data_IF_276583843866
#
_entry.id   IF_276583843866
#
_cell.length_a   1.000
_cell.length_b   1.000
_cell.length_c   1.000
_cell.angle_alpha   90.00
_cell.angle_beta   90.00
_cell.angle_gamma   90.00
#
_symmetry.space_group_name_H-M   'P 1'
#
loop_
_entity.id
_entity.type
_entity.pdbx_description
1 polymer ?
#
# COMPACT_ATOMS: atom_id res chain seq x y z
N UNK A 1 8.87 -19.93 3.34
CA UNK A 1 9.22 -18.39 3.80
C UNK A 1 9.20 -18.49 5.43
N UNK A 2 10.00 -18.14 6.21
CA UNK A 2 10.33 -17.62 7.73
C UNK A 2 9.38 -16.14 8.13
N UNK A 3 8.74 -15.92 9.63
CA UNK A 3 7.76 -15.30 9.61
C UNK A 3 8.44 -13.84 8.90
N UNK A 4 9.88 -13.42 9.39
CA UNK A 4 10.45 -12.11 8.97
C UNK A 4 9.97 -12.32 7.68
N UNK A 5 10.18 -13.34 6.45
CA UNK A 5 10.23 -12.92 5.25
C UNK A 5 8.81 -12.80 4.65
N UNK A 6 7.76 -13.17 5.36
CA UNK A 6 6.38 -13.02 5.45
C UNK A 6 6.38 -11.20 5.54
N UNK A 7 6.74 -11.27 6.55
CA UNK A 7 6.39 -9.58 7.20
C UNK A 7 7.03 -8.76 6.21
N UNK A 8 7.95 -9.02 5.69
CA UNK A 8 9.36 -8.22 4.74
C UNK A 8 8.04 -8.05 3.53
N UNK A 9 7.49 -9.37 3.13
CA UNK A 9 6.56 -9.29 1.42
C UNK A 9 5.30 -8.22 1.63
N UNK A 10 4.95 -8.31 2.73
CA UNK A 10 3.79 -7.51 3.70
C UNK A 10 4.47 -5.76 3.34
N UNK A 11 5.56 -5.71 3.94
CA UNK A 11 6.25 -4.64 4.04
C UNK A 11 6.36 -3.75 2.56
N UNK A 12 7.02 -4.66 2.19
CA UNK A 12 7.49 -4.07 0.30
C UNK A 12 6.83 -3.79 -0.71
N UNK A 13 5.35 -5.22 -0.21
CA UNK A 13 4.32 -5.29 -1.36
C UNK A 13 3.03 -3.54 -0.72
N UNK A 14 3.27 -3.23 0.17
CA UNK A 14 2.21 -2.00 1.09
C UNK A 14 3.38 -1.20 -0.03
N UNK A 15 4.76 -0.70 0.32
CA UNK A 15 5.33 0.43 -0.44
C UNK A 15 4.93 1.06 -1.35
N UNK A 16 5.01 -0.89 -2.95
CA UNK A 16 4.69 -0.46 -3.95
C UNK A 16 3.57 0.45 -4.46
N UNK A 17 2.27 0.07 -3.09
CA UNK A 17 1.13 0.15 -3.40
C UNK A 17 0.81 1.94 -2.66
N UNK A 18 1.97 2.02 -1.93
CA UNK A 18 2.32 3.68 -1.72
C UNK A 18 2.39 4.94 -2.59
N UNK A 19 3.34 4.25 -3.14
CA UNK A 19 3.14 4.72 -4.30
C UNK A 19 2.56 5.13 -5.74
N UNK A 20 1.69 4.31 -6.01
CA UNK A 20 0.50 4.15 -7.43
C UNK A 20 -0.44 5.25 -6.54
N UNK A 21 -0.71 5.16 -4.88
CA UNK A 21 -1.54 5.67 -4.05
C UNK A 21 -1.36 7.12 -4.28
N UNK A 22 -0.23 7.72 -4.31
CA UNK A 22 0.75 9.18 -4.45
C UNK A 22 0.27 9.39 -5.50
N UNK A 23 0.29 8.83 -6.74
CA UNK A 23 -0.31 9.26 -8.30
C UNK A 23 -1.59 9.58 -8.45
N UNK A 24 -2.36 8.75 -8.22
CA UNK A 24 -3.63 9.02 -7.74
C UNK A 24 -3.84 9.91 -6.85
N UNK A 25 -3.35 10.05 -5.72
CA UNK A 25 -3.69 12.06 -5.13
C UNK A 25 -2.74 12.81 -6.26
N UNK A 26 -1.69 12.73 -6.73
CA UNK A 26 -1.50 13.76 -7.82
C UNK A 26 -2.46 13.98 -9.18
N UNK A 27 -2.99 12.87 -9.49
CA UNK A 27 -3.82 13.60 -10.59
C UNK A 27 -5.42 13.60 -10.32
N UNK A 28 -5.36 13.83 -8.69
CA UNK A 28 -7.01 14.31 -8.03
C UNK A 28 -7.78 12.71 -7.97
N UNK A 29 -7.50 11.85 -8.34
CA UNK A 29 -8.53 10.91 -8.41
C UNK A 29 -8.84 9.95 -6.61
N UNK A 30 -9.22 11.32 -5.97
CA UNK A 30 -8.78 10.75 -4.03
C UNK A 30 -9.57 9.78 -3.94
N UNK A 31 -11.02 9.35 -4.43
CA UNK A 31 -11.55 8.04 -4.27
C UNK A 31 -10.26 6.97 -4.31
N UNK A 32 -10.18 6.67 -5.29
CA UNK A 32 -9.08 5.78 -5.81
C UNK A 32 -8.01 5.60 -5.34
N UNK A 33 -6.73 7.01 -4.74
CA UNK A 33 -6.15 7.11 -3.54
C UNK A 33 -6.59 6.90 -2.42
N UNK A 34 -7.73 6.80 -1.76
CA UNK A 34 -8.06 6.60 -0.47
C UNK A 34 -8.28 5.25 0.01
N UNK A 35 -9.29 4.87 -1.40
CA UNK A 35 -9.16 2.99 -1.57
C UNK A 35 -7.39 2.52 -1.10
N UNK A 36 -6.76 3.09 -2.08
CA UNK A 36 -5.49 2.38 -1.87
C UNK A 36 -4.88 2.52 -0.22
N UNK A 37 -5.13 3.70 -0.01
CA UNK A 37 -4.29 4.03 1.77
C UNK A 37 -4.95 2.95 2.59
N UNK A 38 -6.76 2.48 2.74
CA UNK A 38 -7.04 1.65 2.92
C UNK A 38 -6.15 0.24 2.95
N UNK A 39 -6.11 -0.20 1.70
CA UNK A 39 -5.34 -1.36 1.57
C UNK A 39 -3.96 -1.51 2.51
N UNK A 40 -3.85 -0.38 2.35
CA UNK A 40 -1.86 -0.22 2.35
C UNK A 40 -2.33 -0.38 4.45
N UNK A 41 -3.05 0.14 4.92
CA UNK A 41 -3.19 -0.13 6.06
C UNK A 41 -3.55 -1.26 6.53
N UNK A 42 -4.74 -2.24 5.84
CA UNK A 42 -4.95 -3.73 6.09
C UNK A 42 -3.83 -4.64 5.90
N UNK A 43 -2.26 -4.28 5.20
CA UNK A 43 -1.48 -5.22 4.82
C UNK A 43 -0.62 -4.97 5.87
N UNK A 44 -0.54 -3.89 7.00
CA UNK A 44 0.39 -3.68 7.54
C UNK A 44 0.40 -3.63 9.35
N UNK A 45 -1.23 -4.02 9.41
CA UNK A 45 -1.82 -4.67 10.36
C UNK A 45 -1.84 -6.18 10.71
#
# INVERSE_FOLDING_TARGET
MTKNEHIKYWIDAAEVDRSAMDNLFKSKDYVWSLFLEHLIIEKLI
#
